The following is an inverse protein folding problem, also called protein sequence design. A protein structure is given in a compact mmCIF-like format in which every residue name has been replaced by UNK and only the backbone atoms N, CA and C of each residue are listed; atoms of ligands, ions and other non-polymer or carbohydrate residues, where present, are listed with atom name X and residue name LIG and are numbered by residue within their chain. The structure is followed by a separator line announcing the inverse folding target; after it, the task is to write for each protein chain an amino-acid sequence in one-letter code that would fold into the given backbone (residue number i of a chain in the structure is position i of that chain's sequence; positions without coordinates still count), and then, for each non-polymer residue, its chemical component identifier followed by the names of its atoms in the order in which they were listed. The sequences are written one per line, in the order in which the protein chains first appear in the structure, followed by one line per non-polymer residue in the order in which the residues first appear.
data_IF_441530447126
#
_entry.id   IF_441530447126
#
_cell.length_a   1.000
_cell.length_b   1.000
_cell.length_c   1.000
_cell.angle_alpha   90.00
_cell.angle_beta   90.00
_cell.angle_gamma   90.00
#
_symmetry.space_group_name_H-M   'P 1'
#
loop_
_entity.id
_entity.type
_entity.pdbx_description
1 polymer ?
#
# COMPACT_ATOMS: atom_id res chain seq x y z
N UNK A 1 40.70 -69.66 -39.86
CA UNK A 1 40.10 -69.40 -38.52
C UNK A 1 41.01 -69.12 -37.32
N UNK A 2 40.51 -67.84 -36.55
CA UNK A 2 41.52 -68.07 -35.50
C UNK A 2 40.96 -68.56 -34.09
N UNK A 3 42.42 -69.40 -33.57
CA UNK A 3 42.41 -70.26 -32.63
C UNK A 3 41.48 -69.46 -31.42
N UNK A 4 40.83 -70.71 -30.42
CA UNK A 4 39.56 -69.86 -29.74
C UNK A 4 40.51 -69.36 -28.71
N UNK A 5 42.13 -69.49 -28.16
CA UNK A 5 42.90 -68.86 -26.79
C UNK A 5 43.20 -67.24 -27.98
N UNK A 6 43.06 -67.06 -29.38
CA UNK A 6 43.59 -65.99 -29.52
C UNK A 6 42.57 -64.86 -29.57
N UNK A 7 41.37 -65.24 -29.52
CA UNK A 7 40.44 -64.40 -29.92
C UNK A 7 39.98 -64.04 -28.30
N UNK A 8 40.48 -64.69 -27.90
CA UNK A 8 39.81 -64.57 -25.64
C UNK A 8 41.10 -63.37 -25.40
N UNK A 9 42.29 -63.32 -26.21
CA UNK A 9 43.34 -62.46 -26.09
C UNK A 9 43.12 -61.67 -26.93
N UNK A 10 42.68 -61.26 -27.89
CA UNK A 10 42.30 -60.22 -28.54
C UNK A 10 41.18 -59.28 -27.54
N UNK A 11 40.08 -59.95 -27.04
CA UNK A 11 38.78 -59.54 -26.14
C UNK A 11 39.62 -58.91 -24.80
N UNK A 12 40.25 -59.38 -24.40
CA UNK A 12 41.22 -58.89 -23.35
C UNK A 12 41.68 -57.71 -23.44
N UNK A 13 42.26 -57.41 -24.59
CA UNK A 13 43.69 -56.44 -24.84
C UNK A 13 42.31 -55.43 -25.79
N UNK A 14 41.27 -55.54 -26.21
CA UNK A 14 40.12 -54.57 -26.43
C UNK A 14 39.82 -53.99 -24.87
N UNK A 15 38.98 -54.65 -24.13
CA UNK A 15 38.84 -54.46 -23.49
C UNK A 15 39.54 -53.42 -21.98
N UNK A 16 40.80 -53.89 -22.12
CA UNK A 16 41.83 -53.49 -21.14
C UNK A 16 42.66 -52.19 -22.24
N UNK A 17 41.70 -52.09 -23.59
CA UNK A 17 42.01 -50.45 -23.56
C UNK A 17 41.09 -49.08 -23.33
N UNK A 18 39.89 -50.12 -24.00
CA UNK A 18 38.47 -49.40 -23.26
C UNK A 18 38.58 -49.01 -21.90
N UNK A 19 38.79 -49.22 -20.95
CA UNK A 19 39.38 -48.94 -19.30
C UNK A 19 39.93 -48.45 -19.49
N UNK A 20 41.28 -48.41 -19.81
CA UNK A 20 41.97 -47.17 -19.46
C UNK A 20 42.00 -45.68 -20.54
N UNK A 21 41.63 -45.93 -21.54
CA UNK A 21 40.77 -44.96 -22.53
C UNK A 21 39.45 -44.13 -21.37
N UNK A 22 38.49 -44.39 -21.17
CA UNK A 22 38.08 -44.56 -20.01
C UNK A 22 38.31 -43.80 -19.11
N UNK A 23 39.23 -44.06 -18.52
CA UNK A 23 40.08 -43.98 -17.19
C UNK A 23 40.38 -42.41 -17.65
N UNK A 24 41.40 -42.56 -18.78
CA UNK A 24 41.96 -41.10 -19.24
C UNK A 24 41.19 -39.75 -19.16
N UNK A 25 39.93 -40.28 -19.95
CA UNK A 25 38.94 -39.13 -20.39
C UNK A 25 38.27 -38.98 -19.13
N UNK A 26 37.78 -39.76 -17.94
CA UNK A 26 37.26 -39.63 -16.65
C UNK A 26 38.01 -38.07 -15.62
N UNK A 27 39.11 -38.78 -15.75
CA UNK A 27 39.90 -37.43 -15.43
C UNK A 27 40.17 -36.30 -15.98
N UNK A 28 40.26 -36.44 -17.25
CA UNK A 28 40.21 -35.34 -18.19
C UNK A 28 39.01 -34.55 -17.91
N UNK A 29 37.82 -34.77 -18.18
CA UNK A 29 36.43 -34.18 -17.68
C UNK A 29 36.35 -33.74 -16.70
N UNK A 30 36.91 -34.28 -15.03
CA UNK A 30 36.70 -33.77 -13.83
C UNK A 30 37.60 -32.53 -13.45
N UNK A 31 38.61 -32.31 -14.17
CA UNK A 31 39.51 -31.62 -14.52
C UNK A 31 39.17 -30.06 -15.02
N UNK A 32 38.34 -29.96 -15.73
CA UNK A 32 37.91 -29.02 -16.74
C UNK A 32 37.06 -28.25 -16.28
N UNK A 33 35.82 -28.58 -15.56
CA UNK A 33 34.51 -27.87 -15.55
C UNK A 33 35.00 -26.77 -14.01
N UNK A 34 35.51 -27.25 -13.05
CA UNK A 34 35.68 -26.43 -11.74
C UNK A 34 37.26 -25.78 -11.98
N UNK A 35 38.22 -26.27 -12.27
CA UNK A 35 39.57 -25.81 -12.55
C UNK A 35 39.72 -24.61 -13.86
N UNK A 36 38.32 -24.28 -14.67
CA UNK A 36 38.53 -23.81 -15.65
C UNK A 36 37.73 -21.99 -15.22
N UNK A 37 36.57 -22.17 -14.49
CA UNK A 37 35.88 -21.07 -13.63
C UNK A 37 36.62 -20.83 -12.15
N UNK A 38 37.33 -21.40 -11.74
CA UNK A 38 38.63 -20.81 -11.00
C UNK A 38 39.93 -20.26 -11.30
N UNK A 39 40.16 -20.63 -12.80
CA UNK A 39 41.45 -19.88 -13.22
C UNK A 39 40.76 -18.80 -14.15
N UNK A 40 39.39 -18.68 -14.28
CA UNK A 40 38.58 -17.54 -14.68
C UNK A 40 38.47 -16.45 -14.06
N UNK A 41 37.90 -16.26 -12.37
CA UNK A 41 38.18 -15.90 -11.53
C UNK A 41 39.28 -14.89 -11.31
N UNK A 42 40.54 -15.68 -11.35
CA UNK A 42 41.63 -15.31 -10.73
C UNK A 42 42.54 -14.77 -12.37
N UNK A 43 41.28 -14.49 -13.30
CA UNK A 43 42.24 -13.84 -14.47
C UNK A 43 41.86 -12.26 -14.29
N UNK A 44 42.61 -11.49 -15.02
CA UNK A 44 42.41 -9.71 -14.79
C UNK A 44 41.19 -9.52 -15.71
N UNK A 45 40.70 -10.36 -16.71
CA UNK A 45 39.62 -10.43 -16.98
C UNK A 45 38.00 -11.04 -16.11
N UNK A 46 38.36 -12.20 -15.44
CA UNK A 46 37.56 -12.11 -15.17
C UNK A 46 37.12 -11.22 -13.67
N UNK A 47 38.45 -10.99 -12.93
CA UNK A 47 37.88 -9.95 -12.04
C UNK A 47 37.72 -8.51 -12.66
N UNK A 48 37.76 -8.36 -13.54
CA UNK A 48 37.25 -7.14 -13.86
C UNK A 48 35.48 -7.16 -14.54
N UNK A 49 35.23 -8.43 -14.70
CA UNK A 49 33.96 -9.01 -14.63
C UNK A 49 33.09 -8.70 -13.54
N UNK A 50 33.74 -9.27 -12.49
CA UNK A 50 33.35 -9.76 -10.91
C UNK A 50 33.25 -8.35 -10.75
N UNK A 51 34.10 -7.36 -11.09
CA UNK A 51 33.99 -6.06 -10.56
C UNK A 51 33.00 -4.81 -11.25
N UNK A 52 32.60 -5.67 -12.13
CA UNK A 52 31.55 -4.83 -13.07
C UNK A 52 30.19 -5.80 -12.58
N UNK A 53 29.73 -6.79 -12.15
CA UNK A 53 28.52 -7.48 -11.32
C UNK A 53 28.38 -6.89 -9.98
N UNK A 54 29.35 -6.59 -8.99
CA UNK A 54 29.62 -6.01 -8.41
C UNK A 54 29.32 -4.62 -8.03
N UNK A 55 29.83 -3.65 -9.37
CA UNK A 55 29.25 -2.69 -9.01
C UNK A 55 27.65 -2.33 -9.49
N UNK A 56 27.38 -3.44 -10.61
CA UNK A 56 25.90 -3.05 -11.30
C UNK A 56 25.05 -3.91 -10.18
N UNK A 57 25.14 -4.64 -9.27
CA UNK A 57 24.41 -5.08 -8.61
C UNK A 57 24.32 -4.11 -7.61
N UNK A 58 25.35 -3.54 -6.87
CA UNK A 58 25.61 -2.57 -5.81
C UNK A 58 24.79 -1.15 -6.60
N UNK A 59 24.47 -0.47 -7.70
CA UNK A 59 23.34 -0.02 -8.40
C UNK A 59 22.25 -0.04 -8.47
N UNK A 60 21.84 -1.24 -8.60
CA UNK A 60 20.49 -1.74 -8.53
C UNK A 60 20.15 -2.00 -6.79
N UNK A 61 20.63 -2.54 -5.95
CA UNK A 61 20.55 -2.35 -4.91
C UNK A 61 20.36 -0.78 -3.83
N UNK A 62 21.24 0.08 -4.76
CA UNK A 62 20.93 1.31 -3.89
C UNK A 62 19.84 2.18 -4.68
N UNK A 63 19.30 1.87 -6.54
CA UNK A 63 18.45 2.47 -6.88
C UNK A 63 17.03 1.63 -6.19
N UNK A 64 16.89 0.51 -5.75
CA UNK A 64 15.72 -0.17 -5.28
C UNK A 64 15.66 0.82 -3.82
N UNK A 65 16.89 0.63 -2.87
CA UNK A 65 16.52 1.54 -1.87
C UNK A 65 16.01 2.92 -1.73
N UNK A 66 16.07 3.90 -2.48
CA UNK A 66 16.26 5.03 -2.81
C UNK A 66 15.07 5.30 -3.20
N UNK A 67 14.19 4.58 -4.10
CA UNK A 67 12.79 4.02 -4.54
C UNK A 67 12.02 3.84 -3.36
N UNK A 68 12.34 2.99 -2.45
CA UNK A 68 11.56 2.53 -1.60
C UNK A 68 11.42 3.38 -0.62
N UNK A 69 12.34 4.51 -0.65
CA UNK A 69 12.42 5.64 0.57
C UNK A 69 11.65 6.85 -0.41
N UNK A 70 11.88 6.95 -1.32
CA UNK A 70 10.90 7.78 -2.75
C UNK A 70 9.51 7.38 -1.73
N UNK A 71 8.96 6.46 -2.16
CA UNK A 71 7.34 5.69 -1.91
C UNK A 71 7.16 5.45 -0.92
N UNK A 72 8.31 5.88 0.56
CA UNK A 72 7.93 5.87 2.26
C UNK A 72 7.27 7.10 2.49
N UNK A 73 8.23 8.17 1.48
CA UNK A 73 8.03 9.88 1.66
C UNK A 73 6.43 9.83 1.05
N UNK A 74 6.36 9.87 -0.30
CA UNK A 74 5.40 9.56 -0.91
C UNK A 74 4.18 9.65 -0.28
N UNK A 75 4.10 8.45 0.30
CA UNK A 75 2.81 8.12 1.40
C UNK A 75 2.93 8.64 2.74
N UNK A 76 4.12 8.85 2.93
CA UNK A 76 3.57 9.69 4.41
C UNK A 76 2.70 10.84 3.84
N UNK A 77 3.10 11.69 3.04
CA UNK A 77 2.66 12.74 2.53
C UNK A 77 1.17 12.66 2.00
N UNK A 78 0.69 11.17 1.03
CA UNK A 78 -0.36 10.59 1.20
C UNK A 78 -1.66 11.26 2.47
N UNK A 79 -0.91 10.25 3.15
CA UNK A 79 -1.65 10.10 4.74
C UNK A 79 -1.64 11.52 5.57
N UNK A 80 -0.62 11.83 5.38
CA UNK A 80 -0.84 13.45 5.93
C UNK A 80 -2.29 14.29 5.41
N UNK A 81 -2.34 14.63 3.63
CA UNK A 81 -3.47 14.73 3.50
C UNK A 81 -5.01 14.31 3.34
N UNK A 82 -4.70 13.06 3.30
CA UNK A 82 -5.61 12.33 3.62
C UNK A 82 -6.53 13.13 5.81
N UNK A 83 -5.33 12.62 6.77
CA UNK A 83 -5.94 13.01 7.95
C UNK A 83 -6.26 14.45 7.69
N UNK A 84 -6.02 15.87 6.38
CA UNK A 84 -6.29 16.74 6.50
C UNK A 84 -7.58 17.40 6.02
N UNK A 85 -7.77 15.89 4.91
CA UNK A 85 -9.25 16.60 3.90
C UNK A 85 -10.48 15.28 5.16
N UNK A 86 -9.81 14.44 5.80
CA UNK A 86 -10.94 13.74 6.75
C UNK A 86 -11.14 14.98 8.32
N UNK A 87 -10.21 15.83 8.67
CA UNK A 87 -10.49 16.62 9.74
C UNK A 87 -11.12 17.71 9.20
N UNK A 88 -11.22 18.09 7.80
CA UNK A 88 -11.70 18.77 7.77
C UNK A 88 -13.11 18.99 6.68
N UNK A 89 -13.58 17.27 6.55
CA UNK A 89 -14.96 16.97 6.15
C UNK A 89 -15.93 16.63 7.46
N UNK A 90 -14.86 16.26 8.67
CA UNK A 90 -15.33 16.22 9.93
C UNK A 90 -16.36 17.64 10.70
N UNK A 91 -15.05 18.43 10.36
CA UNK A 91 -15.23 19.80 10.67
C UNK A 91 -16.65 20.08 9.79
N UNK A 92 -16.74 20.20 8.71
CA UNK A 92 -18.01 20.48 8.07
C UNK A 92 -19.15 20.14 8.60
N UNK A 93 -19.08 18.58 9.22
CA UNK A 93 -20.41 17.76 9.28
C UNK A 93 -20.90 18.20 10.51
N UNK A 94 -19.48 18.15 11.28
CA UNK A 94 -20.39 19.01 12.74
C UNK A 94 -21.52 20.63 12.48
N UNK A 95 -20.12 21.39 12.03
CA UNK A 95 -20.51 22.32 11.86
C UNK A 95 -22.32 22.75 10.44
N UNK A 96 -22.55 22.08 9.75
CA UNK A 96 -23.93 21.55 9.41
C UNK A 96 -24.61 21.43 10.22
N UNK A 97 -24.38 20.70 11.50
CA UNK A 97 -25.06 19.58 12.07
C UNK A 97 -26.00 21.09 13.35
N UNK A 98 -24.74 22.05 13.91
CA UNK A 98 -24.82 23.14 14.49
C UNK A 98 -25.67 24.30 13.95
N UNK A 99 -25.47 24.89 12.87
CA UNK A 99 -26.60 25.10 11.97
C UNK A 99 -28.02 24.80 11.67
N UNK A 100 -27.96 23.45 12.02
CA UNK A 100 -29.34 22.91 11.44
C UNK A 100 -29.97 23.07 12.74
N UNK A 101 -29.20 23.18 13.64
CA UNK A 101 -30.24 22.71 15.17
C UNK A 101 -30.48 24.30 15.66
N UNK A 102 -29.59 25.19 15.08
CA UNK A 102 -29.90 26.80 15.79
C UNK A 102 -31.16 27.41 14.84
N UNK A 103 -31.53 26.73 13.86
CA UNK A 103 -32.93 27.27 13.14
C UNK A 103 -33.43 28.93 13.37
N UNK A 104 -32.71 29.47 12.12
CA UNK A 104 -33.04 30.83 12.15
C UNK A 104 -33.62 30.61 10.73
N UNK A 105 -34.75 30.74 10.62
CA UNK A 105 -35.98 30.00 9.36
C UNK A 105 -35.54 31.70 8.35
N UNK A 106 -35.03 32.66 8.88
CA UNK A 106 -35.41 33.60 8.07
C UNK A 106 -33.75 34.45 7.88
N UNK A 107 -33.52 33.99 6.69
CA UNK A 107 -32.25 35.60 5.93
C UNK A 107 -30.95 35.11 6.04
N UNK A 108 -30.28 33.65 6.39
CA UNK A 108 -29.09 33.29 5.44
C UNK A 108 -28.76 32.76 4.35
N UNK A 109 -28.81 33.39 3.41
CA UNK A 109 -28.47 33.34 2.20
C UNK A 109 -26.91 32.33 1.97
N UNK A 110 -26.22 32.12 2.64
CA UNK A 110 -24.97 31.35 2.54
C UNK A 110 -24.60 30.02 3.18
N UNK A 111 -26.14 28.97 3.50
CA UNK A 111 -25.90 28.23 4.40
C UNK A 111 -25.87 27.08 3.05
N UNK A 112 -24.59 26.36 3.62
CA UNK A 112 -23.78 25.34 2.61
C UNK A 112 -24.55 23.70 2.75
N UNK A 113 -25.59 23.56 3.38
CA UNK A 113 -26.61 22.63 3.58
C UNK A 113 -27.80 23.25 4.48
N UNK A 114 -28.96 22.83 3.87
CA UNK A 114 -30.05 23.36 4.19
C UNK A 114 -31.56 22.24 4.75
N UNK A 115 -30.75 21.27 4.69
CA UNK A 115 -31.41 19.96 5.61
C UNK A 115 -30.47 19.16 5.92
N UNK A 116 -31.13 18.10 7.14
CA UNK A 116 -30.39 16.93 7.89
C UNK A 116 -29.99 15.88 6.74
N UNK A 117 -30.72 15.88 5.99
CA UNK A 117 -30.60 14.83 4.60
C UNK A 117 -29.27 15.32 3.73
N UNK A 118 -29.33 16.58 3.62
CA UNK A 118 -28.17 16.99 2.95
C UNK A 118 -26.97 17.14 4.02
N UNK A 119 -27.11 17.02 4.97
CA UNK A 119 -26.02 17.12 6.07
C UNK A 119 -25.33 15.55 6.03
N UNK A 120 -26.75 14.68 5.78
CA UNK A 120 -25.90 13.20 6.26
C UNK A 120 -25.66 12.99 4.63
N UNK A 121 -26.01 13.32 3.59
CA UNK A 121 -25.63 12.93 2.37
C UNK A 121 -24.28 13.58 2.16
N UNK A 122 -23.85 14.90 2.67
CA UNK A 122 -22.65 15.04 2.72
C UNK A 122 -21.58 14.48 3.32
N UNK A 123 -21.56 13.98 4.70
CA UNK A 123 -20.88 13.34 5.29
C UNK A 123 -21.04 11.88 4.77
N UNK A 124 -21.43 10.89 4.21
CA UNK A 124 -21.64 9.76 3.26
C UNK A 124 -21.63 9.82 1.96
N UNK A 125 -21.04 11.22 1.71
CA UNK A 125 -20.78 11.38 -0.04
C UNK A 125 -22.01 10.58 -1.12
N UNK A 126 -23.01 10.71 -0.62
CA UNK A 126 -24.18 10.09 -1.70
C UNK A 126 -24.66 10.84 -2.42
N UNK A 127 -24.48 12.01 -2.63
CA UNK A 127 -24.85 13.10 -3.29
C UNK A 127 -23.55 14.22 -4.45
N UNK A 128 -23.45 13.72 -5.34
CA UNK A 128 -22.66 14.55 -6.13
C UNK A 128 -23.68 16.02 -6.43
N UNK A 129 -25.01 15.95 -6.39
CA UNK A 129 -25.63 17.21 -6.77
C UNK A 129 -26.16 17.70 -5.72
N UNK A 130 -25.56 17.98 -4.55
CA UNK A 130 -25.62 19.32 -3.32
C UNK A 130 -25.62 20.52 -4.00
N UNK A 131 -25.09 21.03 -4.87
CA UNK A 131 -25.03 21.88 -5.92
C UNK A 131 -24.20 23.03 -5.39
N UNK A 132 -23.56 22.69 -4.39
CA UNK A 132 -22.55 24.24 -3.70
C UNK A 132 -21.28 23.78 -4.08
N UNK A 133 -20.44 24.47 -4.50
CA UNK A 133 -18.74 24.53 -4.74
C UNK A 133 -18.35 24.00 -3.94
N UNK A 134 -18.21 22.43 -3.26
CA UNK A 134 -17.29 21.52 -2.13
C UNK A 134 -16.33 22.57 -2.44
N UNK A 135 -15.98 23.72 -1.17
CA UNK A 135 -14.78 23.41 -0.83
C UNK A 135 -14.01 22.59 -0.06
N UNK A 136 -13.09 21.94 -0.61
CA UNK A 136 -12.20 20.70 -0.68
C UNK A 136 -10.57 21.36 -0.35
N UNK A 137 -9.84 20.65 0.53
CA UNK A 137 -8.60 21.17 0.88
C UNK A 137 -7.66 20.33 -0.63
N UNK A 138 -8.14 19.60 -0.98
CA UNK A 138 -7.32 18.34 -2.13
C UNK A 138 -8.32 18.03 -3.50
N UNK A 139 -7.87 18.23 -4.18
CA UNK A 139 -8.25 18.27 -5.45
C UNK A 139 -8.80 17.12 -6.00
N UNK A 140 -7.48 15.90 -5.94
CA UNK A 140 -7.45 14.68 -6.06
C UNK A 140 -8.65 13.58 -5.09
N UNK A 141 -8.87 14.49 -3.87
CA UNK A 141 -10.35 13.95 -2.73
C UNK A 141 -11.52 14.68 -3.04
N UNK A 142 -11.67 15.27 -3.99
CA UNK A 142 -13.23 16.08 -4.27
C UNK A 142 -14.42 15.16 -4.21
N UNK A 143 -13.93 13.77 -5.02
CA UNK A 143 -15.51 12.93 -4.88
C UNK A 143 -15.37 11.77 -4.22
N UNK A 144 -14.89 11.90 -3.13
CA UNK A 144 -14.30 10.85 -2.08
C UNK A 144 -15.12 11.35 -0.95
N UNK A 145 -16.10 9.95 -0.61
CA UNK A 145 -16.71 10.11 0.68
C UNK A 145 -16.05 10.16 2.29
N UNK A 146 -16.51 10.38 3.33
CA UNK A 146 -15.42 10.13 4.60
C UNK A 146 -15.07 8.69 4.57
N UNK A 147 -15.75 8.01 3.93
CA UNK A 147 -15.88 6.83 4.81
C UNK A 147 -14.40 5.79 3.37
N UNK A 148 -14.63 6.48 2.02
CA UNK A 148 -13.82 6.45 1.26
C UNK A 148 -12.13 6.63 1.92
N UNK A 149 -12.25 8.05 2.19
CA UNK A 149 -10.99 8.55 2.60
C UNK A 149 -10.27 8.04 4.12
N UNK A 150 -11.06 7.55 5.01
CA UNK A 150 -10.47 6.57 6.29
C UNK A 150 -10.11 4.98 5.44
N UNK A 151 -11.12 4.56 4.69
CA UNK A 151 -9.95 2.95 3.92
C UNK A 151 -9.37 3.06 3.33
N UNK A 152 -9.01 4.36 2.47
CA UNK A 152 -7.92 4.68 1.26
C UNK A 152 -6.58 4.70 2.83
N UNK A 153 -6.27 5.92 3.68
CA UNK A 153 -5.95 5.83 4.68
C UNK A 153 -5.37 4.38 5.44
N UNK A 154 -6.33 3.84 5.90
CA UNK A 154 -6.10 2.46 6.47
C UNK A 154 -5.11 1.60 5.73
N UNK A 155 -5.44 1.60 3.83
CA UNK A 155 -4.28 0.96 2.71
C UNK A 155 -3.28 1.57 2.37
N UNK A 156 -3.06 2.69 2.98
CA UNK A 156 -1.78 3.68 3.27
C UNK A 156 -0.93 2.94 4.32
N UNK A 157 -0.90 3.18 5.75
CA UNK A 157 -0.92 2.81 6.74
C UNK A 157 -0.34 1.14 6.22
N UNK A 158 -1.31 0.28 6.05
CA UNK A 158 -0.82 -0.98 5.82
C UNK A 158 0.42 -1.30 5.17
N UNK A 159 0.19 -0.75 4.00
CA UNK A 159 1.16 -0.49 2.89
C UNK A 159 2.82 -0.47 3.50
N UNK A 160 2.89 0.65 5.17
CA UNK A 160 4.03 1.21 5.65
C UNK A 160 4.12 0.08 7.02
N UNK A 161 3.20 -1.07 6.43
CA UNK A 161 3.21 -1.83 7.89
C UNK A 161 2.76 -1.38 9.11
N UNK A 162 1.91 -0.04 8.93
CA UNK A 162 1.29 0.32 10.23
C UNK A 162 0.12 0.02 10.26
N UNK A 163 -0.11 -0.78 11.89
CA UNK A 163 -1.47 -1.49 12.17
C UNK A 163 -2.20 -0.32 13.20
N UNK A 164 -3.07 0.20 12.41
CA UNK A 164 -4.12 1.44 13.12
C UNK A 164 -5.45 0.78 13.47
N UNK A 165 -5.60 -0.01 14.60
CA UNK A 165 -6.72 -0.71 15.25
C UNK A 165 -8.17 0.77 15.58
N UNK A 166 -7.03 1.88 15.75
CA UNK A 166 -8.25 2.99 16.38
C UNK A 166 -9.24 2.79 14.71
N UNK A 167 -8.19 3.92 14.02
CA UNK A 167 -8.89 3.48 12.50
C UNK A 167 -9.66 2.34 11.80
N UNK A 168 -9.47 1.65 12.04
CA UNK A 168 -10.28 0.08 11.37
C UNK A 168 -11.49 0.20 12.39
N UNK A 169 -11.56 -0.14 13.68
CA UNK A 169 -12.77 0.47 14.49
C UNK A 169 -14.07 1.58 13.88
N UNK A 170 -13.24 2.65 13.75
CA UNK A 170 -14.04 4.12 13.30
C UNK A 170 -14.61 3.77 12.21
N UNK A 171 -13.90 3.10 11.33
CA UNK A 171 -14.27 2.72 9.69
C UNK A 171 -15.59 1.55 9.91
N UNK A 172 -15.52 0.88 11.08
CA UNK A 172 -16.48 -0.03 11.24
C UNK A 172 -17.99 0.65 11.90
N UNK A 173 -17.56 1.70 12.80
CA UNK A 173 -18.76 2.11 13.80
C UNK A 173 -19.27 3.52 12.65
N UNK A 174 -18.93 4.08 11.42
CA UNK A 174 -19.21 4.52 10.48
C UNK A 174 -19.88 3.95 9.75
N UNK A 175 -19.64 3.01 9.35
CA UNK A 175 -20.37 1.46 8.41
C UNK A 175 -21.58 1.50 8.89
N UNK A 176 -21.51 1.05 9.94
CA UNK A 176 -22.77 0.77 10.74
C UNK A 176 -23.98 2.37 11.13
N UNK A 177 -23.35 3.02 11.35
CA UNK A 177 -23.63 4.05 11.44
C UNK A 177 -24.57 4.55 9.67
N UNK A 178 -24.06 4.57 8.47
CA UNK A 178 -24.66 4.79 7.49
C UNK A 178 -25.95 4.10 7.34
N UNK A 179 -26.09 2.34 8.16
CA UNK A 179 -26.68 1.72 7.36
C UNK A 179 -28.62 2.13 8.34
N UNK A 180 -27.55 2.75 9.91
CA UNK A 180 -28.72 2.77 10.50
C UNK A 180 -29.68 4.33 9.91
N UNK A 181 -28.88 5.28 9.64
CA UNK A 181 -29.26 6.40 8.64
C UNK A 181 -30.27 6.15 7.71
N UNK A 182 -29.85 5.29 6.91
CA UNK A 182 -30.55 4.67 5.72
C UNK A 182 -31.89 3.92 6.14
N UNK A 183 -32.22 3.92 7.03
CA UNK A 183 -33.10 2.63 7.68
C UNK A 183 -33.83 3.76 8.43
N UNK A 184 -33.74 5.00 8.89
CA UNK A 184 -34.65 5.84 9.67
C UNK A 184 -34.39 7.43 9.42
N UNK A 185 -35.72 7.90 9.65
CA UNK A 185 -35.96 9.41 9.77
C UNK A 185 -35.15 9.95 11.01
N UNK A 186 -34.12 10.80 10.26
CA UNK A 186 -33.31 11.16 11.75
C UNK A 186 -34.02 12.92 12.17
N UNK A 187 -34.55 12.87 13.04
CA UNK A 187 -35.00 14.37 13.92
C UNK A 187 -34.40 15.10 14.45
N UNK A 188 -34.90 16.65 14.67
CA UNK A 188 -33.80 17.17 15.09
C UNK A 188 -33.41 17.06 16.54
N UNK A 189 -34.15 16.27 17.36
CA UNK A 189 -34.22 15.80 18.68
C UNK A 189 -33.23 14.90 18.94
N UNK A 190 -32.36 14.28 17.95
CA UNK A 190 -30.86 13.40 18.09
C UNK A 190 -29.57 13.99 17.38
N UNK A 191 -30.27 15.31 17.00
CA UNK A 191 -28.39 16.10 16.61
C UNK A 191 -27.90 16.00 17.89
N UNK A 192 -28.48 16.77 18.31
CA UNK A 192 -26.80 16.39 19.91
C UNK A 192 -26.43 15.25 20.11
N UNK A 193 -27.21 13.82 20.27
CA UNK A 193 -26.99 13.06 20.18
C UNK A 193 -26.08 12.22 19.13
N UNK A 194 -26.05 12.93 18.02
CA UNK A 194 -25.28 12.42 16.64
C UNK A 194 -24.10 12.89 16.57
N UNK A 195 -23.77 14.32 17.12
CA UNK A 195 -22.72 15.03 17.21
C UNK A 195 -21.82 14.66 18.20
N UNK A 196 -22.31 14.29 19.43
CA UNK A 196 -21.53 13.49 20.78
C UNK A 196 -21.01 12.63 19.98
N UNK A 197 -22.10 11.14 19.26
CA UNK A 197 -21.59 10.27 19.04
C UNK A 197 -20.18 10.15 17.90
N UNK A 198 -20.30 11.27 17.27
CA UNK A 198 -19.26 11.57 16.37
C UNK A 198 -17.98 12.21 16.66
N UNK A 199 -18.29 13.35 17.59
CA UNK A 199 -17.04 13.59 18.74
C UNK A 199 -16.28 12.78 19.46
N UNK A 200 -16.76 11.42 20.08
CA UNK A 200 -16.84 10.91 20.73
C UNK A 200 -15.90 9.82 20.38
N UNK A 201 -16.69 8.97 19.23
CA UNK A 201 -16.43 8.06 18.78
C UNK A 201 -16.07 7.67 17.66
N UNK A 202 -16.15 8.45 16.29
CA UNK A 202 -15.57 8.73 15.33
C UNK A 202 -14.69 9.46 14.65
N UNK A 203 -14.19 10.55 15.66
CA UNK A 203 -13.24 10.96 15.72
C UNK A 203 -11.80 11.09 16.50
N UNK A 204 -10.84 10.89 15.13
CA UNK A 204 -9.77 10.11 16.20
C UNK A 204 -8.78 11.01 16.69
N UNK A 205 -7.76 11.47 17.40
CA UNK A 205 -7.18 12.35 17.99
C UNK A 205 -6.00 13.11 17.58
N UNK A 206 -5.43 12.29 16.44
CA UNK A 206 -4.74 12.78 14.97
C UNK A 206 -5.98 13.61 14.54
N UNK A 207 -7.12 13.68 14.46
CA UNK A 207 -8.10 14.54 13.61
C UNK A 207 -8.43 15.38 14.05
N UNK A 208 -8.26 15.78 15.83
CA UNK A 208 -8.60 17.06 16.21
C UNK A 208 -7.71 17.68 16.10
N UNK A 209 -6.46 17.44 16.17
CA UNK A 209 -4.87 18.51 15.99
C UNK A 209 -5.11 19.06 15.29
N UNK A 210 -5.82 18.40 14.08
CA UNK A 210 -6.00 19.47 12.63
C UNK A 210 -7.17 20.00 12.16
N UNK A 211 -8.09 19.59 12.98
CA UNK A 211 -9.72 20.51 12.99
C UNK A 211 -9.36 21.90 13.00
N UNK A 212 -10.07 23.32 12.63
CA UNK A 212 -10.07 24.50 13.37
C UNK A 212 -10.72 24.72 14.49
N UNK A 213 -11.04 23.27 15.51
CA UNK A 213 -11.88 23.54 16.46
C UNK A 213 -10.54 23.05 17.68
N UNK A 214 -9.51 24.11 17.82
CA UNK A 214 -8.71 23.86 19.14
C UNK A 214 -9.35 24.60 19.88
N UNK A 215 -10.41 24.23 20.82
CA UNK A 215 -11.28 24.97 22.11
C UNK A 215 -10.71 26.18 22.59
#
# INVERSE_FOLDING_TARGET
MLSEEEKKRIELVETYKFEVKDKLEYQKARKFGLGMVYSFFNSKFGLWVLSAIFVSGGVKVYDDYKVKQENEKTRGEIIEKLDNEISFKFDRVLASLELIKEKEPEGVWDQEFSTLEEAKNFALGINKDSGKEEKYLYEEFKNWSLLALMVEQNRQLKHLGIQDTELEEVIRQLNEMAKIFENRQVNYEDIKSIQKIIRENLVLSRWKSNSLFSD
#
